data_IF_005499961840
#
_entry.id   IF_005499961840
#
_cell.length_a   1.000
_cell.length_b   1.000
_cell.length_c   1.000
_cell.angle_alpha   90.00
_cell.angle_beta   90.00
_cell.angle_gamma   90.00
#
_symmetry.space_group_name_H-M   'P 1'
#
loop_
_entity.id
_entity.type
_entity.pdbx_description
1 polymer ?
#
# COMPACT_ATOMS: atom_id res chain seq x y z
N UNK A 1 16.73 17.12 -17.55
CA UNK A 1 16.63 16.17 -15.96
C UNK A 1 15.27 15.48 -15.92
N UNK A 2 14.57 14.75 -15.90
CA UNK A 2 13.66 13.91 -15.28
C UNK A 2 13.58 12.56 -15.10
N UNK A 3 14.91 12.18 -14.20
CA UNK A 3 15.12 10.65 -14.37
C UNK A 3 15.39 10.34 -12.80
N UNK A 4 15.17 11.31 -11.75
CA UNK A 4 16.16 10.72 -10.08
C UNK A 4 14.93 10.63 -8.99
N UNK A 5 13.97 9.95 -9.69
CA UNK A 5 12.76 10.27 -9.39
C UNK A 5 12.13 9.13 -9.30
N UNK A 6 12.23 8.03 -10.62
CA UNK A 6 12.02 6.56 -10.98
C UNK A 6 13.17 5.80 -9.94
N UNK A 7 14.40 5.93 -10.09
CA UNK A 7 15.08 4.92 -9.19
C UNK A 7 14.80 5.11 -7.59
N UNK A 8 14.89 6.66 -6.85
CA UNK A 8 14.40 6.18 -5.96
C UNK A 8 13.11 5.57 -5.76
N UNK A 9 12.16 5.70 -6.58
CA UNK A 9 10.81 5.28 -6.67
C UNK A 9 11.08 3.46 -6.53
N UNK A 10 11.79 3.52 -7.25
CA UNK A 10 11.98 1.60 -6.94
C UNK A 10 12.95 0.78 -6.01
N UNK A 11 13.85 2.06 -5.87
CA UNK A 11 14.86 1.44 -4.63
C UNK A 11 13.63 1.23 -3.22
N UNK A 12 13.13 2.47 -3.26
CA UNK A 12 12.25 2.30 -2.23
C UNK A 12 11.12 0.99 -2.02
N UNK A 13 10.39 1.14 -3.59
CA UNK A 13 9.71 -0.21 -3.53
C UNK A 13 10.04 -1.59 -3.43
N UNK A 14 11.80 -1.96 -3.56
CA UNK A 14 12.56 -2.94 -3.21
C UNK A 14 12.59 -3.47 -2.07
N UNK A 15 12.86 -2.06 -0.63
CA UNK A 15 13.30 -2.20 0.32
C UNK A 15 12.47 -1.70 1.22
N UNK A 16 11.09 -0.89 0.78
CA UNK A 16 10.06 -0.54 2.19
C UNK A 16 8.76 -1.62 1.95
N UNK A 17 8.42 -2.39 0.86
CA UNK A 17 7.19 -3.37 1.05
C UNK A 17 6.32 -1.98 0.34
N UNK A 18 7.01 -1.01 -0.49
CA UNK A 18 5.92 -0.17 -1.74
C UNK A 18 5.33 -0.61 -2.40
N UNK A 19 5.91 -2.37 -2.77
CA UNK A 19 5.03 -3.32 -3.46
C UNK A 19 3.38 -3.79 -3.39
N UNK A 20 3.18 -3.17 -1.90
CA UNK A 20 2.28 -3.68 -1.08
C UNK A 20 0.87 -3.57 -1.64
N UNK A 21 0.95 -2.37 -2.37
CA UNK A 21 -0.68 -1.41 -2.69
C UNK A 21 -0.44 -2.37 -3.96
N UNK A 22 0.25 -1.65 -5.72
CA UNK A 22 0.30 -2.71 -6.42
C UNK A 22 -0.21 -4.38 -6.70
N UNK A 23 0.38 -4.49 -5.27
CA UNK A 23 -0.36 -6.29 -5.07
C UNK A 23 -1.63 -6.46 -4.34
N UNK A 24 -2.21 -5.62 -3.90
CA UNK A 24 -3.26 -4.99 -3.20
C UNK A 24 -4.36 -4.50 -4.24
N UNK A 25 -3.74 -4.20 -5.18
CA UNK A 25 -4.31 -3.93 -6.50
C UNK A 25 -4.48 -4.91 -7.01
N UNK A 26 -3.71 -5.67 -7.04
CA UNK A 26 -3.81 -6.89 -8.23
C UNK A 26 -4.94 -8.03 -7.53
N UNK A 27 -4.70 -8.32 -6.45
CA UNK A 27 -5.52 -9.16 -5.41
C UNK A 27 -7.20 -8.27 -5.78
N UNK A 28 -7.42 -7.18 -5.38
CA UNK A 28 -8.74 -6.59 -5.69
C UNK A 28 -8.96 -6.27 -6.76
N UNK A 29 -8.56 -6.40 -7.97
CA UNK A 29 -8.91 -6.56 -9.88
C UNK A 29 -9.29 -7.79 -9.80
N UNK A 30 -8.56 -9.16 -9.18
CA UNK A 30 -8.69 -11.15 -9.35
C UNK A 30 -10.15 -11.17 -8.50
N UNK A 31 -10.39 -10.85 -7.01
CA UNK A 31 -11.16 -11.14 -5.95
C UNK A 31 -12.53 -10.54 -5.75
N UNK A 32 -12.11 -9.29 -6.73
CA UNK A 32 -13.71 -7.94 -6.36
C UNK A 32 -13.40 -7.56 -7.79
N UNK A 33 -13.86 -7.57 -8.86
CA UNK A 33 -13.97 -6.57 -10.11
C UNK A 33 -14.66 -5.83 -10.10
N UNK A 34 -15.89 -6.06 -9.53
CA UNK A 34 -16.99 -4.82 -9.22
C UNK A 34 -16.63 -3.84 -8.72
N UNK A 35 -15.40 -3.61 -7.21
CA UNK A 35 -15.25 -2.81 -6.35
C UNK A 35 -14.18 -1.45 -7.29
N UNK A 36 -14.50 -0.41 -7.00
CA UNK A 36 -13.50 0.73 -6.63
C UNK A 36 -12.22 0.52 -6.16
N UNK A 37 -11.17 0.49 -7.16
CA UNK A 37 -9.84 0.44 -6.62
C UNK A 37 -9.26 1.48 -5.72
N UNK A 38 -9.10 1.53 -4.23
CA UNK A 38 -9.08 2.67 -3.62
C UNK A 38 -7.70 3.72 -3.94
N UNK A 39 -7.40 4.54 -3.77
CA UNK A 39 -6.07 5.25 -4.29
C UNK A 39 -5.47 4.59 -3.39
N UNK A 40 -3.92 5.17 -3.27
CA UNK A 40 -2.62 4.60 -2.69
C UNK A 40 -3.02 5.68 -1.59
N UNK A 41 -3.26 6.89 -1.54
CA UNK A 41 -3.32 7.33 -0.42
C UNK A 41 -4.29 6.48 0.52
N UNK A 42 -5.67 6.36 0.12
CA UNK A 42 -6.92 5.95 0.81
C UNK A 42 -6.47 4.60 1.14
N UNK A 43 -6.19 3.72 0.35
CA UNK A 43 -4.96 2.45 1.34
C UNK A 43 -4.23 2.89 2.76
N UNK A 44 -3.20 3.43 2.21
CA UNK A 44 -2.36 3.78 3.40
C UNK A 44 -2.99 4.20 4.32
N UNK A 45 -4.08 5.50 4.43
CA UNK A 45 -4.93 5.93 5.65
C UNK A 45 -5.83 4.94 5.95
N UNK A 46 -6.55 4.33 5.36
CA UNK A 46 -6.94 2.84 5.74
C UNK A 46 -6.38 2.25 6.79
N UNK A 47 -5.14 1.38 6.09
CA UNK A 47 -4.12 0.90 6.90
C UNK A 47 -3.49 1.48 8.45
N UNK A 48 -3.50 2.85 8.27
CA UNK A 48 -2.81 3.52 9.23
C UNK A 48 -4.30 3.59 10.65
N UNK A 49 -4.86 3.69 10.19
CA UNK A 49 -6.12 4.26 10.78
C UNK A 49 -6.82 2.82 11.63
N UNK A 50 -6.57 1.59 10.62
CA UNK A 50 -6.83 0.24 11.36
C UNK A 50 -5.31 0.02 12.38
N UNK A 51 -3.89 0.29 12.23
CA UNK A 51 -3.07 0.22 12.88
C UNK A 51 -3.43 1.63 14.43
N UNK A 52 -3.90 2.28 13.80
CA UNK A 52 -4.13 3.03 15.01
C UNK A 52 -5.26 2.89 15.81
N UNK A 53 -6.79 2.37 14.86
CA UNK A 53 -7.73 2.27 16.02
C UNK A 53 -7.32 0.45 16.45
N UNK A 54 -6.67 -0.38 16.11
CA UNK A 54 -6.36 -1.73 16.75
C UNK A 54 -4.86 -1.96 17.13
N UNK A 55 -4.64 -1.22 18.59
CA UNK A 55 -3.74 -1.24 18.90
C UNK A 55 -3.05 -2.68 19.85
N UNK A 56 -3.61 -3.33 18.72
CA UNK A 56 -3.88 -5.13 19.60
C UNK A 56 -2.79 -5.96 18.92
N UNK A 57 -1.97 -5.32 19.12
CA UNK A 57 -0.44 -6.77 18.67
C UNK A 57 0.50 -6.21 20.29
N UNK A 58 0.40 -5.27 20.94
CA UNK A 58 0.93 -4.89 22.35
C UNK A 58 -0.15 -5.82 23.59
N UNK A 59 -0.23 -7.34 23.45
CA UNK A 59 -0.57 -7.87 24.54
C UNK A 59 1.13 -8.45 24.63
N UNK A 60 1.28 -8.36 25.76
CA UNK A 60 3.14 -8.85 27.04
C UNK A 60 3.23 -9.94 26.60
#
# INVERSE_FOLDING_TARGET
MRDGTRTVAWWFGAIVGAQDYPRYVEHLRRTHPDRAIPTEREYWRDRYADADRNPRQRCC
#
